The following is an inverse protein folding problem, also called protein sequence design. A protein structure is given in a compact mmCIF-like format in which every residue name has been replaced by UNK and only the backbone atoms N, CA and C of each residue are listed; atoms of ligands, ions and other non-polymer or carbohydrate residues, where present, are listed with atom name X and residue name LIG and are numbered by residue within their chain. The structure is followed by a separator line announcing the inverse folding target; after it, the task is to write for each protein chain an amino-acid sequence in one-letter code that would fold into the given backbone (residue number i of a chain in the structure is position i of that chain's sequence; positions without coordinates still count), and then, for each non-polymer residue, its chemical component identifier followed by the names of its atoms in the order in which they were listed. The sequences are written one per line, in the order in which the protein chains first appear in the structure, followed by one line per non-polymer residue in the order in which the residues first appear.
data_IF_881117563175
#
_entry.id   IF_881117563175
#
_cell.length_a   1.000
_cell.length_b   1.000
_cell.length_c   1.000
_cell.angle_alpha   90.00
_cell.angle_beta   90.00
_cell.angle_gamma   90.00
#
_symmetry.space_group_name_H-M   'P 1'
#
loop_
_entity.id
_entity.type
_entity.pdbx_description
1 polymer ?
#
# COMPACT_ATOMS: atom_id res chain seq x y z
N UNK A 1 9.89 -26.58 35.54
CA UNK A 1 10.58 -26.22 34.67
C UNK A 1 9.36 -25.28 33.02
N UNK A 2 9.67 -23.90 33.72
CA UNK A 2 8.44 -22.91 33.43
C UNK A 2 8.95 -22.89 31.89
N UNK A 3 7.50 -23.37 31.14
CA UNK A 3 7.59 -22.58 29.53
C UNK A 3 7.21 -21.27 29.13
N UNK A 4 7.95 -20.80 28.34
CA UNK A 4 7.97 -19.59 28.18
C UNK A 4 6.82 -19.10 27.15
N UNK A 5 5.78 -18.60 27.49
CA UNK A 5 5.05 -17.69 26.36
C UNK A 5 5.31 -16.80 25.72
N UNK A 6 5.13 -16.97 24.31
CA UNK A 6 5.68 -15.44 23.39
C UNK A 6 4.93 -14.56 23.08
N UNK A 7 3.68 -14.16 23.89
CA UNK A 7 2.39 -12.71 23.73
C UNK A 7 2.27 -12.79 25.50
N UNK A 8 2.86 -11.49 26.21
CA UNK A 8 2.56 -11.09 27.32
C UNK A 8 2.75 -9.88 27.39
N UNK A 9 1.35 -9.14 27.19
CA UNK A 9 0.88 -7.94 27.48
C UNK A 9 0.97 -8.19 29.11
N UNK A 10 2.27 -8.07 29.53
CA UNK A 10 2.70 -7.44 30.94
C UNK A 10 2.24 -6.08 31.15
N UNK A 11 0.81 -5.75 31.58
CA UNK A 11 0.31 -4.71 32.31
C UNK A 11 0.67 -4.78 33.43
N UNK A 12 1.73 -4.55 34.11
CA UNK A 12 2.36 -4.84 35.39
C UNK A 12 3.63 -4.93 35.71
N UNK A 13 4.50 -3.76 35.19
CA UNK A 13 6.19 -3.65 35.52
C UNK A 13 6.39 -1.67 36.02
N UNK A 14 6.64 -1.46 36.95
CA UNK A 14 6.45 -0.05 37.20
C UNK A 14 7.66 0.50 36.74
N UNK A 15 8.37 -0.27 36.76
CA UNK A 15 10.40 -0.05 36.79
C UNK A 15 10.99 -0.29 35.64
N UNK A 16 10.69 -0.09 34.36
CA UNK A 16 11.17 0.07 32.80
C UNK A 16 10.92 1.36 32.82
N UNK A 17 12.71 2.02 33.19
CA UNK A 17 12.27 3.66 32.98
C UNK A 17 11.77 3.70 31.23
N UNK A 18 10.81 4.57 30.71
CA UNK A 18 11.03 5.01 29.37
C UNK A 18 12.84 5.07 28.97
N UNK A 19 13.29 4.29 28.18
CA UNK A 19 14.35 4.06 27.51
C UNK A 19 14.50 5.51 26.77
N UNK A 20 14.99 6.71 27.12
CA UNK A 20 14.79 8.30 26.49
C UNK A 20 16.28 7.79 25.49
N UNK A 21 17.30 6.89 26.32
CA UNK A 21 18.31 7.08 25.02
C UNK A 21 17.49 6.08 23.57
N UNK A 22 17.00 4.83 23.97
CA UNK A 22 15.99 4.43 22.92
C UNK A 22 15.15 5.09 22.31
N UNK A 23 14.68 6.14 22.98
CA UNK A 23 13.57 7.33 22.23
C UNK A 23 14.49 8.21 21.27
N UNK A 24 15.71 8.37 21.92
CA UNK A 24 16.59 9.53 20.91
C UNK A 24 17.01 8.89 19.48
N UNK A 25 17.44 7.30 19.58
CA UNK A 25 17.68 6.65 18.62
C UNK A 25 16.26 6.45 17.56
N UNK A 26 15.49 6.43 18.18
CA UNK A 26 13.83 6.21 17.65
C UNK A 26 13.72 7.74 16.64
N UNK A 27 14.16 8.59 17.30
CA UNK A 27 13.91 9.61 16.37
C UNK A 27 14.74 9.71 15.94
N UNK A 28 15.96 9.75 16.02
CA UNK A 28 17.32 9.72 14.60
C UNK A 28 16.60 8.75 13.37
N UNK A 29 16.46 7.44 13.91
CA UNK A 29 16.21 6.59 12.61
C UNK A 29 14.46 7.42 12.20
N UNK A 30 13.77 7.72 12.69
CA UNK A 30 12.84 8.79 12.17
C UNK A 30 13.45 10.20 11.61
N UNK A 31 14.03 10.91 11.99
CA UNK A 31 14.50 12.13 11.10
C UNK A 31 15.33 11.41 9.92
N UNK A 32 15.41 10.47 9.76
CA UNK A 32 16.75 10.01 8.55
C UNK A 32 15.62 9.40 8.00
N UNK A 33 14.58 8.97 8.35
CA UNK A 33 13.70 7.79 7.38
C UNK A 33 12.81 9.12 6.67
N UNK A 34 12.50 10.55 7.47
CA UNK A 34 12.07 11.69 7.12
C UNK A 34 12.41 12.11 6.12
N UNK A 35 13.93 12.74 6.16
CA UNK A 35 14.50 13.20 5.03
C UNK A 35 15.15 12.21 3.96
N UNK A 36 14.90 11.16 4.07
CA UNK A 36 14.87 10.04 2.80
C UNK A 36 13.52 10.26 2.02
N UNK A 37 12.38 10.63 3.05
CA UNK A 37 11.22 10.13 2.53
C UNK A 37 11.01 11.49 1.46
N UNK A 38 10.58 11.36 0.31
CA UNK A 38 10.37 12.16 -0.90
C UNK A 38 9.13 13.40 -0.47
N UNK A 39 9.74 14.72 -0.53
CA UNK A 39 9.14 16.07 -0.29
C UNK A 39 7.79 16.07 -1.07
N UNK A 40 7.85 14.78 -1.79
CA UNK A 40 6.81 15.33 -2.80
C UNK A 40 6.08 14.27 -2.65
N UNK A 41 5.27 13.14 -1.36
CA UNK A 41 4.81 12.19 -0.80
C UNK A 41 3.40 12.48 -1.62
N UNK A 42 2.98 12.73 -2.38
CA UNK A 42 1.45 12.74 -2.56
C UNK A 42 0.80 11.88 -1.39
N UNK A 43 -0.97 12.11 -1.93
CA UNK A 43 -2.00 11.76 -1.03
C UNK A 43 -1.69 10.49 0.05
N UNK A 44 -1.03 9.13 -1.09
CA UNK A 44 -0.39 8.10 -0.61
C UNK A 44 0.84 7.78 -0.69
N UNK A 45 1.35 7.33 0.09
CA UNK A 45 2.91 6.79 0.04
C UNK A 45 2.59 5.47 -0.60
N UNK A 46 2.53 5.27 -2.40
CA UNK A 46 2.78 4.27 -3.28
C UNK A 46 3.98 3.38 -3.20
N UNK A 47 5.34 4.02 -2.50
CA UNK A 47 6.12 3.03 -2.18
C UNK A 47 6.03 1.91 -1.20
N UNK A 48 5.77 2.62 -0.17
CA UNK A 48 4.82 1.98 1.06
C UNK A 48 4.25 0.72 0.70
N UNK A 49 2.73 1.48 -0.40
CA UNK A 49 2.03 0.14 -0.57
C UNK A 49 2.58 -0.70 -1.33
N UNK A 50 3.81 -0.59 -2.39
CA UNK A 50 4.29 -1.45 -3.24
C UNK A 50 5.35 -2.77 -1.98
N UNK A 51 5.66 -2.13 -1.40
CA UNK A 51 6.65 -2.68 -0.36
C UNK A 51 6.02 -3.62 0.32
N UNK A 52 4.33 -2.96 1.05
CA UNK A 52 4.19 -4.12 1.85
C UNK A 52 3.22 -5.24 1.07
N UNK A 53 2.79 -4.57 -0.31
CA UNK A 53 2.43 -5.72 -0.97
C UNK A 53 3.35 -6.88 -1.63
N UNK A 54 4.42 -6.48 -1.73
CA UNK A 54 5.85 -7.13 -2.23
C UNK A 54 5.98 -8.36 -1.55
N UNK A 55 6.37 -7.80 0.56
CA UNK A 55 5.71 -8.40 1.74
C UNK A 55 5.26 -9.41 1.65
N UNK A 56 3.84 -9.03 1.45
CA UNK A 56 2.40 -10.36 1.07
C UNK A 56 2.52 -11.51 0.72
N UNK A 57 3.22 -10.69 -0.94
CA UNK A 57 3.25 -12.06 -1.99
C UNK A 57 4.30 -12.75 -1.37
N UNK A 58 5.47 -12.46 -0.37
CA UNK A 58 6.65 -13.56 -0.07
C UNK A 58 6.19 -14.22 0.75
N UNK A 59 5.45 -14.30 1.60
CA UNK A 59 4.93 -14.79 2.56
C UNK A 59 3.44 -16.09 2.21
N UNK A 60 3.36 -15.88 0.89
CA UNK A 60 2.41 -16.40 0.56
C UNK A 60 2.97 -17.82 -0.79
N UNK A 61 4.34 -17.19 -1.56
CA UNK A 61 5.11 -17.42 -2.29
C UNK A 61 4.32 -16.87 -4.07
N UNK A 62 5.27 -16.67 -4.76
CA UNK A 62 4.29 -16.53 -6.37
C UNK A 62 5.00 -17.22 -6.81
N UNK A 63 4.13 -18.33 -7.51
CA UNK A 63 4.19 -19.40 -8.52
C UNK A 63 4.74 -18.91 -10.28
N UNK A 64 5.37 -19.06 -10.65
CA UNK A 64 5.90 -18.78 -12.00
C UNK A 64 5.28 -19.31 -13.27
N UNK A 65 4.64 -18.16 -13.92
CA UNK A 65 3.61 -19.02 -15.31
C UNK A 65 4.36 -19.46 -15.73
N UNK A 66 4.73 -20.42 -16.15
CA UNK A 66 5.23 -21.52 -17.48
C UNK A 66 4.58 -21.16 -18.97
N UNK A 67 5.45 -21.37 -19.51
CA UNK A 67 4.93 -21.34 -21.40
C UNK A 67 4.05 -21.86 -21.53
N UNK A 68 3.92 -23.12 -21.40
CA UNK A 68 2.54 -24.40 -21.47
C UNK A 68 1.36 -23.53 -21.39
N UNK A 69 1.21 -23.03 -19.73
CA UNK A 69 0.02 -22.37 -19.08
C UNK A 69 -0.39 -21.21 -19.88
N UNK A 70 0.83 -20.47 -20.07
CA UNK A 70 0.32 -18.92 -20.66
C UNK A 70 0.02 -19.19 -22.57
N UNK A 71 0.25 -20.51 -23.02
CA UNK A 71 0.23 -20.54 -24.54
C UNK A 71 -1.54 -21.28 -24.41
N UNK A 72 -1.47 -22.26 -23.09
CA UNK A 72 -3.23 -22.56 -23.12
C UNK A 72 -4.54 -21.33 -22.67
N UNK A 73 -3.92 -20.47 -21.70
CA UNK A 73 -4.61 -19.46 -21.43
C UNK A 73 -5.17 -18.57 -22.70
N UNK A 74 -4.02 -18.40 -23.39
CA UNK A 74 -4.76 -17.43 -24.78
C UNK A 74 -5.38 -18.38 -25.51
N UNK A 75 -4.81 -19.19 -25.72
CA UNK A 75 -6.15 -20.54 -26.54
C UNK A 75 -7.23 -19.97 -25.92
N UNK A 76 -7.22 -20.08 -24.88
CA UNK A 76 -8.98 -20.66 -23.94
C UNK A 76 -9.76 -19.22 -24.46
N UNK A 77 -8.94 -18.17 -24.26
CA UNK A 77 -9.66 -16.50 -24.57
C UNK A 77 -9.72 -16.55 -26.08
N UNK A 78 -8.86 -16.78 -27.09
CA UNK A 78 -9.26 -17.05 -28.59
C UNK A 78 -10.50 -17.70 -28.46
N UNK A 79 -10.77 -18.92 -27.98
CA UNK A 79 -12.25 -20.11 -28.61
C UNK A 79 -13.05 -18.92 -27.67
N UNK A 80 -13.30 -17.99 -27.11
CA UNK A 80 -13.98 -17.68 -26.16
C UNK A 80 -14.48 -16.31 -26.93
N UNK A 81 -13.26 -15.74 -27.20
CA UNK A 81 -13.76 -14.36 -27.95
C UNK A 81 -14.88 -14.89 -29.24
N UNK A 82 -14.22 -15.86 -30.07
CA UNK A 82 -14.60 -16.15 -31.45
C UNK A 82 -16.28 -16.89 -31.14
N UNK A 83 -16.48 -17.32 -29.73
CA UNK A 83 -17.99 -17.47 -29.32
C UNK A 83 -18.67 -16.80 -29.08
N UNK A 84 -18.02 -15.29 -28.36
CA UNK A 84 -18.86 -14.43 -27.81
C UNK A 84 -19.25 -13.45 -29.12
N UNK A 85 -17.95 -13.47 -30.02
CA UNK A 85 -18.23 -12.34 -31.43
C UNK A 85 -19.91 -13.23 -32.23
N UNK A 86 -20.43 -14.53 -32.57
CA UNK A 86 -20.95 -14.37 -32.91
C UNK A 86 -22.51 -14.34 -31.53
N UNK A 87 -22.18 -14.06 -30.44
CA UNK A 87 -23.11 -13.91 -29.31
C UNK A 87 -23.47 -12.78 -28.75
N UNK A 88 -22.51 -11.62 -29.05
CA UNK A 88 -22.48 -10.15 -28.81
C UNK A 88 -22.17 -9.35 -29.89
N UNK A 89 -22.93 -8.23 -29.72
CA UNK A 89 -23.24 -7.07 -30.50
C UNK A 89 -21.62 -6.30 -30.60
N UNK A 90 -21.20 -6.58 -29.25
CA UNK A 90 -19.40 -5.85 -29.12
C UNK A 90 -18.51 -6.68 -29.84
N UNK A 91 -17.67 -5.57 -30.58
CA UNK A 91 -16.67 -6.14 -31.37
C UNK A 91 -15.49 -6.61 -30.14
N UNK A 92 -15.20 -7.70 -31.05
CA UNK A 92 -13.46 -9.32 -30.75
C UNK A 92 -12.80 -8.03 -29.83
N UNK A 93 -12.17 -8.28 -28.61
CA UNK A 93 -11.22 -7.85 -28.08
C UNK A 93 -9.97 -8.28 -28.66
N UNK A 94 -9.13 -7.15 -29.54
CA UNK A 94 -7.79 -7.03 -30.32
C UNK A 94 -6.64 -7.02 -29.04
N UNK A 95 -6.74 -7.56 -27.86
CA UNK A 95 -5.81 -7.29 -26.71
C UNK A 95 -5.37 -8.89 -26.76
N UNK A 96 -4.16 -9.34 -26.84
CA UNK A 96 -3.73 -10.70 -26.51
C UNK A 96 -4.02 -10.72 -24.98
N UNK A 97 -4.66 -12.25 -24.73
CA UNK A 97 -4.61 -12.48 -23.43
C UNK A 97 -3.27 -12.34 -22.52
N UNK A 98 -3.37 -12.54 -21.69
CA UNK A 98 -1.99 -12.68 -20.74
C UNK A 98 -1.98 -13.46 -19.47
N UNK A 99 -1.21 -13.98 -19.24
CA UNK A 99 -0.92 -14.97 -17.85
C UNK A 99 -0.84 -14.75 -16.90
N UNK A 100 -0.26 -14.24 -15.54
CA UNK A 100 0.34 -13.29 -14.50
C UNK A 100 0.46 -14.23 -13.48
N UNK A 101 2.06 -14.01 -13.23
CA UNK A 101 2.30 -14.05 -11.70
C UNK A 101 1.44 -13.30 -10.34
N UNK A 102 1.28 -13.27 -9.51
CA UNK A 102 0.98 -12.29 -8.51
C UNK A 102 1.98 -11.08 -8.19
N UNK A 103 2.90 -11.55 -8.55
CA UNK A 103 4.04 -10.43 -8.69
C UNK A 103 3.57 -9.33 -9.90
N UNK A 104 3.41 -10.50 -10.81
CA UNK A 104 3.32 -9.79 -12.05
C UNK A 104 1.57 -8.82 -12.30
N UNK A 105 0.55 -9.42 -12.20
CA UNK A 105 -0.16 -8.83 -11.50
C UNK A 105 -0.75 -7.58 -10.72
N UNK A 106 0.52 -7.72 -9.38
CA UNK A 106 0.55 -6.16 -8.78
C UNK A 106 1.40 -4.73 -9.70
N UNK A 107 2.54 -5.84 -10.16
CA UNK A 107 2.95 -4.20 -11.04
C UNK A 107 2.46 -4.03 -12.43
N UNK A 108 1.53 -4.96 -12.94
CA UNK A 108 1.22 -4.39 -14.20
C UNK A 108 -0.25 -3.91 -13.41
N UNK A 109 -1.33 -3.71 -12.34
CA UNK A 109 -1.92 -3.44 -12.03
C UNK A 109 -1.90 -1.46 -10.91
N UNK A 110 -0.75 -1.75 -10.71
CA UNK A 110 -0.64 -0.65 -10.11
C UNK A 110 -0.44 1.00 -10.26
N UNK A 111 -0.04 0.78 -11.27
CA UNK A 111 -0.52 2.09 -12.34
C UNK A 111 -2.27 2.30 -12.44
N UNK A 112 -3.06 1.65 -12.40
CA UNK A 112 -4.43 2.12 -12.68
C UNK A 112 -4.88 2.30 -11.24
N UNK A 113 -4.65 1.44 -10.45
CA UNK A 113 -4.95 1.56 -8.86
C UNK A 113 -4.87 2.97 -8.12
N UNK A 114 -3.70 3.67 -8.78
CA UNK A 114 -2.97 4.63 -8.44
C UNK A 114 -3.80 5.88 -8.86
N UNK A 115 -4.28 5.57 -10.55
CA UNK A 115 -5.03 6.91 -10.98
C UNK A 115 -6.69 6.70 -9.89
N UNK A 116 -6.57 5.46 -9.72
CA UNK A 116 -8.55 5.38 -8.96
C UNK A 116 -8.41 5.63 -7.47
N UNK A 117 -7.51 5.46 -6.84
CA UNK A 117 -7.05 5.73 -5.53
C UNK A 117 -6.57 7.19 -5.53
N UNK A 118 -5.94 7.30 -5.74
CA UNK A 118 -5.56 9.08 -5.51
C UNK A 118 -6.48 10.03 -5.49
N UNK A 119 -7.54 10.39 -6.27
CA UNK A 119 -8.39 11.22 -5.81
C UNK A 119 -9.41 11.22 -4.72
N UNK A 120 -9.61 10.08 -3.99
CA UNK A 120 -10.58 9.33 -2.59
C UNK A 120 -9.55 9.86 -1.60
N UNK A 121 -8.08 9.94 -1.44
CA UNK A 121 -7.32 10.19 -0.58
C UNK A 121 -6.99 11.34 -0.82
N UNK A 122 -6.71 12.38 -1.32
CA UNK A 122 -6.91 13.65 -1.81
C UNK A 122 -8.10 14.10 -1.00
N UNK A 123 -9.61 13.51 -1.65
CA UNK A 123 -10.27 14.23 -0.53
C UNK A 123 -10.49 14.30 0.63
N UNK A 124 -10.13 13.04 1.42
CA UNK A 124 -9.79 12.54 2.29
C UNK A 124 -8.91 13.69 3.56
N UNK A 125 -8.04 14.14 2.49
CA UNK A 125 -7.03 14.86 3.11
C UNK A 125 -7.47 16.33 3.60
N UNK A 126 -8.41 16.63 2.22
CA UNK A 126 -8.49 18.11 2.70
C UNK A 126 -10.24 17.84 3.30
N UNK A 127 -10.87 16.88 3.46
CA UNK A 127 -12.23 17.06 4.79
C UNK A 127 -12.01 17.35 6.07
N UNK A 128 -10.57 17.65 6.77
CA UNK A 128 -10.50 17.99 8.00
C UNK A 128 -10.79 19.19 8.19
N UNK A 129 -12.23 19.30 8.29
CA UNK A 129 -12.30 20.72 9.34
C UNK A 129 -11.86 21.32 10.27
N UNK A 130 -10.91 22.12 10.20
CA UNK A 130 -10.24 22.65 10.96
C UNK A 130 -10.64 24.29 11.15
N UNK A 131 -11.77 23.92 12.00
CA UNK A 131 -11.61 26.09 12.56
C UNK A 131 -10.86 26.41 13.16
N UNK A 132 -9.86 26.71 12.56
CA UNK A 132 -8.14 27.16 13.06
C UNK A 132 -8.72 28.67 13.45
N UNK A 133 -8.36 29.56 14.52
CA UNK A 133 -7.99 30.72 14.03
C UNK A 133 -7.10 31.36 14.03
N UNK A 134 -6.73 32.32 12.77
CA UNK A 134 -6.02 32.61 11.77
C UNK A 134 -4.33 32.70 12.60
N UNK A 135 -4.65 33.30 14.15
CA UNK A 135 -3.32 33.09 14.71
C UNK A 135 -2.73 31.74 15.35
N UNK A 136 -3.33 30.66 15.45
CA UNK A 136 -3.00 29.76 15.41
C UNK A 136 -2.58 28.42 14.20
N UNK A 137 -3.04 29.11 13.32
CA UNK A 137 -2.80 28.30 11.62
C UNK A 137 -1.35 28.19 11.69
N UNK A 138 -0.69 29.16 12.18
CA UNK A 138 1.18 29.56 11.53
C UNK A 138 1.53 28.11 12.45
N UNK A 139 1.07 28.34 13.55
CA UNK A 139 1.68 27.26 14.53
C UNK A 139 1.16 26.08 14.66
N UNK A 140 0.02 25.44 13.86
CA UNK A 140 -0.07 24.16 13.63
C UNK A 140 -0.23 23.52 12.20
N UNK A 141 0.70 24.60 11.58
CA UNK A 141 0.64 24.07 10.14
C UNK A 141 1.47 22.97 10.05
N UNK A 142 2.80 23.03 10.66
CA UNK A 142 3.93 22.05 10.97
C UNK A 142 3.70 20.62 11.34
N UNK A 143 2.45 21.01 12.75
CA UNK A 143 1.95 19.74 12.89
C UNK A 143 0.73 18.77 12.23
N UNK A 144 -0.03 19.94 11.59
CA UNK A 144 -0.66 19.32 9.93
C UNK A 144 -0.34 18.83 9.22
N UNK A 145 1.10 18.97 8.81
CA UNK A 145 1.57 18.24 7.76
C UNK A 145 2.17 17.06 8.35
N UNK A 146 2.71 17.05 9.18
CA UNK A 146 3.13 15.55 10.22
C UNK A 146 2.12 14.97 10.13
N UNK A 147 0.79 14.98 10.95
CA UNK A 147 -0.60 14.53 10.86
C UNK A 147 -1.17 14.19 9.16
N UNK A 148 -1.06 14.53 8.30
CA UNK A 148 -1.18 14.11 6.90
C UNK A 148 -0.08 13.07 6.34
N UNK A 149 0.98 13.24 6.74
CA UNK A 149 1.92 12.58 6.52
C UNK A 149 1.77 10.82 7.23
N UNK A 150 1.55 11.09 8.46
CA UNK A 150 1.65 9.71 9.26
C UNK A 150 0.13 9.12 8.67
N UNK A 151 -0.77 9.99 8.23
CA UNK A 151 -2.04 9.33 7.96
C UNK A 151 -2.22 8.65 6.48
N UNK A 152 -1.58 9.37 5.74
CA UNK A 152 -0.65 8.83 4.04
C UNK A 152 -0.16 7.53 4.45
N UNK A 153 1.04 7.65 5.14
CA UNK A 153 1.48 5.63 5.69
C UNK A 153 0.53 5.07 5.77
N UNK A 154 -0.38 5.11 6.77
CA UNK A 154 -1.37 4.38 7.30
C UNK A 154 -1.84 3.72 6.61
N UNK A 155 -2.49 4.76 5.99
CA UNK A 155 -3.76 4.08 4.71
C UNK A 155 -2.79 3.52 3.71
N UNK A 156 -1.93 3.86 3.21
CA UNK A 156 -0.49 3.06 2.41
C UNK A 156 -0.25 1.56 3.09
N UNK A 157 -0.28 1.67 4.12
CA UNK A 157 -0.06 -0.12 4.93
C UNK A 157 -1.18 -0.79 4.75
N UNK A 158 -2.37 0.34 5.03
CA UNK A 158 -3.50 -0.78 4.52
C UNK A 158 -3.88 -1.34 3.47
N UNK A 159 -3.50 -0.18 2.05
CA UNK A 159 -3.55 -0.47 0.84
C UNK A 159 -3.02 -1.53 0.59
N UNK A 160 -1.53 -1.69 0.40
CA UNK A 160 -0.51 -2.42 0.76
C UNK A 160 -0.45 -3.95 0.84
N UNK A 161 -1.69 -4.07 2.14
CA UNK A 161 -2.03 -5.58 2.69
C UNK A 161 -3.34 -6.16 2.15
N UNK A 162 -3.72 -5.47 1.11
CA UNK A 162 -4.95 -5.37 0.34
C UNK A 162 -5.06 -5.68 -1.07
N UNK A 163 -3.42 -5.82 -1.59
CA UNK A 163 -3.16 -6.16 -2.60
C UNK A 163 -2.60 -7.41 -2.93
#
# INVERSE_FOLDING_TARGET
MSSNMPFGFGMNDPEQPFDIAALGEALQQFGQMLSQAPTDSGPVAWNIVQDVARKALQSTGDPVVADAQLRAVIAAVEIANHWLDDACTFPEITVTAQAWSRAQWLEATLPVWTRIVEPVAQQMQSAIPMEVPEEMQAMIAPMMGMMKQLSAVAFSNQLGASL
#
